data_IF_652379866804
#
_entry.id   IF_652379866804
#
_cell.length_a   1.000
_cell.length_b   1.000
_cell.length_c   1.000
_cell.angle_alpha   90.00
_cell.angle_beta   90.00
_cell.angle_gamma   90.00
#
_symmetry.space_group_name_H-M   'P 1'
#
loop_
_entity.id
_entity.type
_entity.pdbx_description
1 polymer ?
#
# COMPACT_ATOMS: atom_id res chain seq x y z
N UNK A 1 18.53 41.16 23.30
CA UNK A 1 19.69 40.34 22.53
C UNK A 1 20.40 39.27 23.18
N UNK A 2 20.07 38.00 23.56
CA UNK A 2 21.16 37.49 23.92
C UNK A 2 21.59 36.11 22.85
N UNK A 3 22.70 35.72 23.39
CA UNK A 3 23.60 35.15 22.41
C UNK A 3 23.35 33.87 22.60
N UNK A 4 23.48 33.08 21.21
CA UNK A 4 23.52 31.57 21.35
C UNK A 4 24.81 30.69 21.63
N UNK A 5 24.93 30.18 22.49
CA UNK A 5 25.89 29.60 23.41
C UNK A 5 25.65 27.92 23.04
N UNK A 6 26.52 27.15 22.45
CA UNK A 6 26.88 25.68 21.89
C UNK A 6 26.68 25.07 23.23
N UNK A 7 26.09 24.00 23.09
CA UNK A 7 26.64 22.86 23.96
C UNK A 7 26.78 21.77 23.41
N UNK A 8 27.97 21.96 24.05
CA UNK A 8 29.29 20.72 23.71
C UNK A 8 28.74 19.25 24.17
N UNK A 9 28.81 18.25 23.23
CA UNK A 9 28.17 16.59 24.22
C UNK A 9 29.23 16.25 24.08
N UNK A 10 28.73 15.91 25.60
CA UNK A 10 29.78 15.07 26.78
C UNK A 10 29.77 13.68 25.85
N UNK A 11 30.42 13.01 25.38
CA UNK A 11 30.01 11.47 25.27
C UNK A 11 30.61 11.09 26.65
N UNK A 12 29.43 10.29 27.80
CA UNK A 12 29.34 9.39 28.51
C UNK A 12 29.35 7.82 27.66
N UNK A 13 30.06 7.55 28.19
CA UNK A 13 30.01 6.08 27.49
C UNK A 13 29.14 5.18 29.00
N UNK A 14 27.44 5.15 28.43
CA UNK A 14 26.84 4.19 28.82
C UNK A 14 25.82 3.81 27.67
N UNK A 15 25.25 2.55 27.61
CA UNK A 15 24.32 1.91 26.60
C UNK A 15 23.12 3.08 26.45
N UNK A 16 23.48 3.57 25.49
CA UNK A 16 22.08 4.21 24.90
C UNK A 16 21.29 3.12 23.70
N UNK A 17 20.52 2.45 24.31
CA UNK A 17 19.85 1.81 23.45
C UNK A 17 18.88 3.15 22.53
N UNK A 18 19.73 2.89 21.31
CA UNK A 18 18.70 3.68 20.51
C UNK A 18 17.40 3.03 20.12
N UNK A 19 16.17 3.11 20.62
CA UNK A 19 15.67 3.49 20.08
C UNK A 19 15.82 3.97 18.62
N UNK A 20 15.99 3.20 17.21
CA UNK A 20 15.60 3.87 15.85
C UNK A 20 13.95 3.50 16.20
N UNK A 21 13.35 4.59 15.43
CA UNK A 21 12.12 4.92 14.99
C UNK A 21 12.00 3.74 14.10
N UNK A 22 11.03 2.27 14.21
CA UNK A 22 11.32 1.56 12.89
C UNK A 22 10.42 2.24 12.28
N UNK A 23 11.08 1.92 10.60
CA UNK A 23 11.06 2.82 9.54
C UNK A 23 10.40 1.41 8.44
N UNK A 24 9.04 2.16 8.62
CA UNK A 24 7.99 0.74 7.14
C UNK A 24 9.23 0.39 6.46
N UNK A 25 9.41 -0.88 5.55
CA UNK A 25 9.44 -1.34 4.43
C UNK A 25 8.81 -1.69 3.60
N UNK A 26 9.31 -1.06 2.34
CA UNK A 26 8.19 -0.65 1.20
C UNK A 26 9.08 -1.74 0.02
N UNK A 27 8.47 -2.36 -0.46
CA UNK A 27 8.73 -3.07 -1.65
C UNK A 27 7.67 -2.84 -2.92
N UNK A 28 8.40 -3.42 -3.55
CA UNK A 28 8.18 -2.96 -5.31
C UNK A 28 7.68 -4.26 -6.08
N UNK A 29 6.50 -4.74 -6.64
CA UNK A 29 6.01 -5.88 -6.93
C UNK A 29 5.39 -5.54 -8.21
N UNK A 30 5.65 -6.72 -9.16
CA UNK A 30 5.76 -6.44 -10.60
C UNK A 30 5.02 -7.82 -10.86
N UNK A 31 3.64 -8.00 -11.73
CA UNK A 31 3.29 -9.34 -11.87
C UNK A 31 2.35 -9.40 -13.23
N UNK A 32 2.19 -10.54 -13.69
CA UNK A 32 1.21 -10.46 -14.52
C UNK A 32 -0.19 -11.01 -13.71
N UNK A 33 -1.62 -11.26 -14.34
CA UNK A 33 -2.92 -11.14 -14.00
C UNK A 33 -2.70 -12.39 -12.76
N UNK A 34 -3.57 -11.81 -11.60
CA UNK A 34 -3.88 -12.88 -10.42
C UNK A 34 -4.58 -13.80 -10.76
N UNK A 35 -5.73 -13.71 -11.29
CA UNK A 35 -6.63 -14.59 -11.51
C UNK A 35 -7.36 -15.05 -10.44
N UNK A 36 -7.09 -13.84 -9.34
CA UNK A 36 -7.59 -14.45 -8.28
C UNK A 36 -8.86 -13.14 -8.20
N UNK A 37 -10.07 -13.71 -7.67
CA UNK A 37 -11.37 -13.20 -7.26
C UNK A 37 -11.49 -12.34 -6.43
N UNK A 38 -10.84 -12.04 -5.30
CA UNK A 38 -10.40 -11.33 -4.26
C UNK A 38 -10.30 -9.92 -4.68
N UNK A 39 -9.23 -9.63 -6.08
CA UNK A 39 -8.88 -8.73 -6.18
C UNK A 39 -10.18 -7.94 -7.77
N UNK A 40 -10.61 -8.94 -8.46
CA UNK A 40 -12.00 -8.63 -9.08
C UNK A 40 -13.08 -8.11 -8.83
N UNK A 41 -13.44 -8.36 -7.40
CA UNK A 41 -14.59 -7.96 -6.49
C UNK A 41 -13.96 -6.54 -6.26
N UNK A 42 -13.13 -6.18 -6.31
CA UNK A 42 -12.46 -5.24 -5.54
C UNK A 42 -13.00 -4.09 -4.36
N UNK A 43 -13.13 -5.17 -3.33
CA UNK A 43 -13.81 -5.17 -2.48
C UNK A 43 -13.36 -4.11 -1.13
N UNK A 44 -13.54 -2.75 -1.26
CA UNK A 44 -13.33 -1.99 -0.84
C UNK A 44 -14.58 -1.00 -0.34
N UNK A 45 -15.14 -1.47 1.08
CA UNK A 45 -16.67 -0.61 1.22
C UNK A 45 -15.75 0.74 1.03
N UNK A 46 -16.19 1.72 -0.20
CA UNK A 46 -15.89 3.31 -0.22
C UNK A 46 -16.70 4.11 0.58
N UNK A 47 -17.63 3.62 1.56
CA UNK A 47 -19.04 4.17 2.48
C UNK A 47 -18.16 4.81 3.08
N UNK A 48 -17.10 4.14 3.80
CA UNK A 48 -16.39 4.97 5.13
C UNK A 48 -15.72 5.11 4.55
N UNK A 49 -14.65 6.84 5.31
CA UNK A 49 -13.55 7.53 5.34
C UNK A 49 -12.54 6.45 6.15
N UNK A 50 -12.58 5.66 6.56
CA UNK A 50 -12.02 4.55 7.53
C UNK A 50 -11.47 3.32 6.45
N UNK A 51 -10.17 3.00 6.44
CA UNK A 51 -9.04 1.91 6.44
C UNK A 51 -9.89 0.54 6.82
N UNK A 52 -10.71 0.40 6.01
CA UNK A 52 -11.44 -0.78 5.80
C UNK A 52 -10.66 -2.00 4.69
N UNK A 53 -10.10 -0.91 3.69
CA UNK A 53 -8.91 -1.74 3.20
C UNK A 53 -8.22 -2.08 3.26
N UNK A 54 -7.62 -2.03 4.65
CA UNK A 54 -6.28 -2.53 5.58
C UNK A 54 -6.88 -3.73 5.82
N UNK A 55 -8.08 -3.96 5.77
CA UNK A 55 -8.38 -5.55 6.41
C UNK A 55 -8.15 -6.49 4.91
N UNK A 56 -8.93 -5.96 4.22
CA UNK A 56 -8.71 -6.95 3.00
C UNK A 56 -7.33 -7.01 2.17
N UNK A 57 -6.97 -5.62 2.34
CA UNK A 57 -5.71 -5.35 1.81
C UNK A 57 -4.21 -5.68 2.16
N UNK A 58 -4.48 -6.31 3.85
CA UNK A 58 -3.45 -6.70 4.42
C UNK A 58 -3.69 -8.15 4.19
N UNK A 59 -5.16 -8.85 4.45
CA UNK A 59 -5.51 -10.68 4.01
C UNK A 59 -4.63 -10.97 3.02
N UNK A 60 -4.17 -9.95 1.65
CA UNK A 60 -4.18 -10.65 0.84
C UNK A 60 -2.97 -10.66 0.67
N UNK A 61 -2.09 -9.00 1.10
CA UNK A 61 -0.67 -9.03 0.93
C UNK A 61 0.34 -9.68 2.16
N UNK A 62 -0.49 -10.38 3.01
CA UNK A 62 0.14 -11.17 4.13
C UNK A 62 0.02 -12.60 3.86
N UNK A 63 -1.28 -12.82 2.69
CA UNK A 63 -1.02 -14.33 2.00
C UNK A 63 0.03 -13.99 1.07
N UNK A 64 0.40 -13.26 0.42
CA UNK A 64 1.17 -13.25 -1.00
C UNK A 64 2.63 -13.31 -0.82
N UNK A 65 2.71 -12.10 0.85
CA UNK A 65 4.14 -11.52 0.94
C UNK A 65 4.09 -11.44 2.34
N UNK A 66 4.34 -13.42 3.02
CA UNK A 66 4.20 -13.01 4.32
C UNK A 66 5.51 -12.95 5.45
N UNK A 67 6.47 -12.95 4.45
CA UNK A 67 7.61 -12.75 5.51
C UNK A 67 7.67 -11.15 5.03
N UNK A 68 7.15 -10.56 4.76
CA UNK A 68 6.95 -8.68 4.46
C UNK A 68 6.33 -8.25 5.44
N UNK A 69 4.74 -8.71 5.20
CA UNK A 69 3.64 -8.33 5.67
C UNK A 69 2.93 -9.11 6.79
N UNK A 70 3.70 -10.05 7.64
CA UNK A 70 3.10 -10.99 8.49
C UNK A 70 3.74 -10.77 9.61
N UNK A 71 3.81 -8.74 9.96
CA UNK A 71 3.96 -8.45 11.34
C UNK A 71 2.37 -8.02 11.96
N UNK A 72 2.71 -7.38 13.18
CA UNK A 72 1.38 -7.20 13.78
C UNK A 72 0.62 -5.90 12.86
N UNK A 73 0.98 -5.21 12.17
CA UNK A 73 0.36 -4.17 11.40
C UNK A 73 -0.18 -4.12 10.04
N UNK A 74 0.55 -5.80 9.47
CA UNK A 74 0.27 -6.34 8.06
C UNK A 74 0.80 -5.05 6.67
N UNK A 75 0.38 -5.40 6.08
CA UNK A 75 1.43 -4.39 4.66
C UNK A 75 -0.07 -3.61 3.87
N UNK A 76 0.33 -2.42 3.81
CA UNK A 76 -0.38 -1.41 3.01
C UNK A 76 -0.14 -1.26 1.51
N UNK A 77 -1.07 -1.23 0.17
CA UNK A 77 -0.84 -1.11 -0.92
C UNK A 77 -0.74 0.80 -0.96
N UNK A 78 0.65 1.08 -1.27
CA UNK A 78 0.79 2.39 -1.24
C UNK A 78 0.86 3.40 -2.81
N UNK A 79 0.85 2.16 -3.75
CA UNK A 79 0.57 2.83 -4.93
C UNK A 79 0.33 1.92 -6.05
N UNK A 80 -0.34 1.98 -7.28
CA UNK A 80 -0.35 0.83 -8.53
C UNK A 80 -0.30 1.47 -9.34
N UNK A 81 0.08 1.22 -10.75
CA UNK A 81 0.05 1.03 -11.67
C UNK A 81 -0.79 -0.53 -13.18
N UNK A 82 -1.36 -0.20 -13.52
CA UNK A 82 -1.65 -1.35 -14.59
C UNK A 82 -1.39 -0.85 -15.96
N UNK A 83 -0.82 -2.17 -16.89
CA UNK A 83 -0.60 -2.04 -18.00
C UNK A 83 -1.88 -2.67 -19.07
N UNK A 84 -2.05 -1.30 -19.37
CA UNK A 84 -3.82 -1.47 -20.54
C UNK A 84 -3.25 -2.27 -21.61
N UNK A 85 -4.60 -2.98 -22.35
CA UNK A 85 -4.25 -4.26 -23.22
C UNK A 85 -3.66 -3.58 -24.73
N UNK A 86 -3.69 -2.38 -24.49
CA UNK A 86 -2.74 -1.30 -25.75
C UNK A 86 -1.03 -1.54 -25.31
N UNK A 87 -0.72 -2.15 -23.86
CA UNK A 87 0.88 -2.11 -23.60
C UNK A 87 1.32 -1.16 -23.06
N UNK A 88 0.12 0.11 -22.67
CA UNK A 88 0.62 1.07 -21.91
C UNK A 88 0.71 1.19 -20.34
N UNK A 89 1.28 1.83 -19.88
CA UNK A 89 0.93 1.84 -18.48
C UNK A 89 0.09 3.14 -18.01
N UNK A 90 -0.49 2.80 -16.90
CA UNK A 90 -1.12 4.04 -16.31
C UNK A 90 -0.22 4.99 -15.26
N UNK A 91 -0.77 5.97 -14.86
CA UNK A 91 -0.22 6.80 -14.05
C UNK A 91 -0.35 6.13 -12.62
N UNK A 92 0.15 6.15 -11.43
CA UNK A 92 -0.29 5.60 -10.23
C UNK A 92 -1.47 5.91 -9.99
N UNK A 93 -2.38 5.05 -9.74
CA UNK A 93 -3.03 5.17 -8.74
C UNK A 93 -2.86 4.78 -7.11
N UNK A 94 -3.16 5.44 -6.38
CA UNK A 94 -3.28 5.56 -4.91
C UNK A 94 -4.81 5.37 -4.19
N UNK A 95 -4.84 4.74 -3.32
CA UNK A 95 -5.73 3.65 -2.45
C UNK A 95 -6.30 4.93 -1.97
N UNK A 96 -8.12 4.98 -2.27
CA UNK A 96 -8.32 6.20 -1.51
C UNK A 96 -8.45 7.35 -2.18
N UNK A 97 -7.47 7.61 -3.19
CA UNK A 97 -7.26 9.13 -3.64
C UNK A 97 -7.73 8.99 -4.87
N UNK A 98 -7.34 8.70 -6.16
CA UNK A 98 -7.47 8.82 -7.28
C UNK A 98 -7.92 7.67 -7.85
N UNK A 99 -8.01 6.13 -7.42
CA UNK A 99 -8.17 5.14 -7.73
C UNK A 99 -9.64 4.67 -7.56
N UNK A 100 -10.54 4.85 -7.55
CA UNK A 100 -11.95 4.79 -7.64
C UNK A 100 -12.13 4.11 -9.39
N UNK A 101 -12.88 3.17 -9.44
CA UNK A 101 -12.97 2.63 -11.15
C UNK A 101 -13.82 3.47 -11.84
N UNK A 102 -13.89 3.64 -12.83
CA UNK A 102 -14.94 4.76 -13.34
C UNK A 102 -16.35 3.52 -14.19
N UNK A 103 -16.25 2.20 -14.33
CA UNK A 103 -17.17 1.24 -14.52
C UNK A 103 -18.07 1.08 -13.15
N UNK A 104 -19.18 0.85 -13.04
CA UNK A 104 -19.97 0.63 -11.71
C UNK A 104 -20.33 -0.53 -12.20
N UNK A 105 -20.50 -1.83 -11.10
CA UNK A 105 -20.43 -3.00 -11.43
C UNK A 105 -22.10 -3.05 -11.24
N UNK A 106 -22.45 -4.32 -11.55
CA UNK A 106 -23.91 -4.61 -11.51
C UNK A 106 -24.10 -4.72 -10.14
N UNK A 107 -25.42 -3.82 -9.85
CA UNK A 107 -25.85 -3.76 -8.39
C UNK A 107 -25.55 -2.47 -7.88
N UNK A 108 -24.87 -1.65 -8.32
CA UNK A 108 -24.43 -0.15 -8.64
C UNK A 108 -23.64 0.32 -7.24
N UNK A 109 -22.28 -0.84 -7.28
CA UNK A 109 -21.24 -0.75 -6.29
C UNK A 109 -19.91 -0.29 -7.47
N UNK A 110 -19.48 0.40 -6.26
CA UNK A 110 -18.34 1.36 -7.06
C UNK A 110 -17.43 0.38 -6.31
N UNK A 111 -16.47 0.05 -7.26
CA UNK A 111 -14.84 -0.70 -7.19
C UNK A 111 -14.08 0.00 -7.34
N UNK A 112 -12.80 -0.39 -6.84
CA UNK A 112 -11.23 0.58 -7.04
C UNK A 112 -10.85 -0.28 -7.96
N UNK A 113 -9.88 0.26 -8.78
CA UNK A 113 -9.22 0.38 -10.10
C UNK A 113 -8.07 -0.73 -10.20
N UNK A 114 -7.71 -1.33 -8.99
CA UNK A 114 -7.29 -2.71 -9.18
C UNK A 114 -7.81 -4.02 -9.27
N UNK A 115 -9.09 -3.72 -9.12
CA UNK A 115 -9.75 -4.81 -9.70
C UNK A 115 -8.80 -5.45 -11.62
N UNK A 116 -8.81 -4.28 -12.12
CA UNK A 116 -7.94 -5.13 -13.19
C UNK A 116 -6.66 -6.15 -12.52
N UNK A 117 -6.58 -6.09 -11.68
CA UNK A 117 -4.86 -6.99 -11.68
C UNK A 117 -5.69 -8.63 -11.86
N UNK A 118 -6.78 -8.57 -11.78
CA UNK A 118 -7.26 -9.83 -12.43
C UNK A 118 -6.91 -10.23 -13.66
N UNK A 119 -6.73 -9.78 -14.59
CA UNK A 119 -6.80 -9.70 -16.00
C UNK A 119 -6.29 -8.61 -16.80
N UNK A 120 -5.25 -7.54 -16.07
CA UNK A 120 -4.21 -7.30 -16.74
C UNK A 120 -2.45 -7.32 -15.67
N UNK A 121 -1.50 -7.10 -16.51
CA UNK A 121 -0.23 -6.61 -15.67
C UNK A 121 -0.32 -5.56 -14.95
N UNK A 122 0.48 -5.72 -13.59
CA UNK A 122 0.32 -4.48 -13.00
C UNK A 122 1.59 -4.46 -12.00
N UNK A 123 1.89 -3.09 -11.51
CA UNK A 123 3.17 -3.10 -10.86
C UNK A 123 2.07 -2.36 -9.65
N UNK A 124 3.16 -2.89 -7.89
CA UNK A 124 2.71 -2.00 -7.09
C UNK A 124 3.94 -1.49 -6.11
N UNK A 125 3.51 -1.03 -5.14
CA UNK A 125 4.63 -0.47 -4.25
C UNK A 125 4.01 -0.71 -2.90
N UNK A 126 4.06 -1.71 -2.03
CA UNK A 126 3.51 -1.81 -0.69
C UNK A 126 4.45 -1.33 0.62
N UNK A 127 4.02 -1.33 1.47
CA UNK A 127 4.64 -1.06 3.07
C UNK A 127 3.85 -2.01 4.22
N UNK A 128 5.02 -1.91 4.97
CA UNK A 128 4.68 -2.23 6.42
C UNK A 128 4.51 -1.79 7.72
#
# INVERSE_FOLDING_TARGET
MIIKSGLLRVCVAGALLFAGSAQAGCWSYQSGPTYDSRWYLGVDNVADGDDASLLTDNALLQQKFPSQCGGQFGCDVVSYSIQWGNGSWSAPYYPGVNDTDWVVNTGGYQRRVWSYFYDHNFQMTYCN
#
